data_IF_895570657333
#
_entry.id   IF_895570657333
#
_cell.length_a   1.000
_cell.length_b   1.000
_cell.length_c   1.000
_cell.angle_alpha   90.00
_cell.angle_beta   90.00
_cell.angle_gamma   90.00
#
_symmetry.space_group_name_H-M   'P 1'
#
loop_
_entity.id
_entity.type
_entity.pdbx_description
1 polymer ?
2 polymer ?
3 water ?
#
# COMPACT_ATOMS: atom_id res chain seq x y z
N UNK A 2 -2.87 -9.36 28.55
CA UNK A 2 -2.59 -7.94 28.77
C UNK A 2 -1.16 -7.74 29.26
N UNK A 3 -0.75 -8.49 30.27
CA UNK A 3 0.64 -8.43 30.72
C UNK A 3 1.60 -8.88 29.63
N UNK A 4 1.15 -9.77 28.73
CA UNK A 4 1.97 -10.17 27.60
C UNK A 4 2.20 -9.00 26.65
N UNK A 5 1.17 -8.17 26.45
CA UNK A 5 1.31 -6.98 25.61
C UNK A 5 2.22 -5.94 26.25
N UNK A 6 2.09 -5.74 27.57
CA UNK A 6 2.92 -4.76 28.25
C UNK A 6 4.39 -5.16 28.22
N UNK A 7 4.68 -6.46 28.32
CA UNK A 7 6.05 -6.92 28.22
C UNK A 7 6.60 -6.70 26.82
N UNK A 8 5.81 -7.06 25.80
CA UNK A 8 6.22 -6.79 24.42
C UNK A 8 6.41 -5.30 24.19
N UNK A 9 5.65 -4.46 24.89
CA UNK A 9 5.82 -3.02 24.71
C UNK A 9 7.15 -2.55 25.28
N UNK A 10 7.49 -3.02 26.48
CA UNK A 10 8.78 -2.66 27.07
C UNK A 10 9.93 -3.07 26.16
N UNK A 11 9.83 -4.27 25.57
CA UNK A 11 10.87 -4.77 24.69
C UNK A 11 11.03 -3.87 23.46
N UNK A 12 9.91 -3.43 22.88
CA UNK A 12 9.97 -2.51 21.75
C UNK A 12 10.65 -1.21 22.15
N UNK A 13 10.26 -0.65 23.30
CA UNK A 13 10.83 0.62 23.72
C UNK A 13 12.33 0.51 23.94
N UNK A 14 12.79 -0.58 24.57
CA UNK A 14 14.21 -0.70 24.82
C UNK A 14 15.00 -0.90 23.53
N UNK A 15 14.44 -1.60 22.53
CA UNK A 15 15.14 -1.69 21.25
C UNK A 15 15.34 -0.31 20.66
N UNK A 16 14.35 0.57 20.83
CA UNK A 16 14.49 1.95 20.37
C UNK A 16 15.49 2.71 21.22
N UNK A 17 15.47 2.51 22.54
CA UNK A 17 16.36 3.23 23.45
C UNK A 17 17.82 2.86 23.22
N UNK A 18 18.10 1.60 22.94
CA UNK A 18 19.49 1.17 22.75
C UNK A 18 19.99 1.46 21.34
N UNK A 19 19.16 2.08 20.49
CA UNK A 19 19.53 2.23 19.10
C UNK A 19 19.52 0.96 18.28
N UNK A 20 19.12 -0.17 18.88
CA UNK A 20 19.09 -1.44 18.13
C UNK A 20 18.12 -1.39 16.97
N UNK A 21 17.14 -0.49 17.00
CA UNK A 21 16.25 -0.35 15.85
C UNK A 21 17.01 0.15 14.63
N UNK A 22 17.96 1.07 14.84
CA UNK A 22 18.81 1.54 13.75
C UNK A 22 19.67 0.42 13.18
N UNK A 23 20.33 -0.33 14.07
CA UNK A 23 21.23 -1.39 13.61
C UNK A 23 20.48 -2.44 12.80
N UNK A 24 19.34 -2.89 13.30
CA UNK A 24 18.63 -3.95 12.60
C UNK A 24 18.07 -3.47 11.27
N UNK A 25 17.73 -2.18 11.16
CA UNK A 25 17.24 -1.68 9.88
C UNK A 25 18.34 -1.68 8.82
N UNK A 26 19.53 -1.19 9.18
CA UNK A 26 20.59 -1.06 8.19
C UNK A 26 21.10 -2.40 7.67
N UNK A 27 20.95 -3.48 8.44
CA UNK A 27 21.40 -4.79 7.92
C UNK A 27 20.33 -5.50 7.08
N UNK A 28 19.13 -4.96 6.93
CA UNK A 28 18.15 -5.57 6.05
C UNK A 28 18.45 -5.11 4.63
N UNK A 29 18.68 -6.06 3.73
CA UNK A 29 19.00 -5.68 2.36
C UNK A 29 17.84 -4.92 1.73
N UNK A 30 18.19 -3.91 0.94
CA UNK A 30 17.15 -3.05 0.32
C UNK A 30 16.52 -3.77 -0.88
N UNK A 31 17.31 -4.60 -1.57
CA UNK A 31 16.79 -5.35 -2.76
C UNK A 31 17.35 -6.78 -2.76
N UNK A 32 16.67 -7.67 -3.48
CA UNK A 32 17.10 -9.09 -3.57
C UNK A 32 18.55 -9.19 -4.03
N UNK A 33 19.34 -10.06 -3.37
CA UNK A 33 20.72 -10.29 -3.79
C UNK A 33 20.80 -10.98 -5.14
N UNK A 34 19.88 -11.91 -5.40
CA UNK A 34 19.82 -12.65 -6.65
C UNK A 34 18.39 -12.69 -7.13
N UNK A 35 18.22 -12.97 -8.43
CA UNK A 35 16.92 -13.07 -9.09
C UNK A 35 16.07 -11.82 -8.85
N UNK A 36 16.73 -10.66 -8.88
CA UNK A 36 16.05 -9.37 -8.80
C UNK A 36 16.27 -8.50 -10.03
N UNK A 37 16.35 -9.14 -11.19
CA UNK A 37 16.65 -8.45 -12.44
C UNK A 37 15.51 -7.53 -12.88
N UNK A 38 14.26 -7.90 -12.62
CA UNK A 38 13.09 -7.11 -13.05
C UNK A 38 13.11 -6.90 -14.56
N UNK A 39 13.37 -7.98 -15.30
CA UNK A 39 13.65 -7.84 -16.74
C UNK A 39 12.45 -7.27 -17.50
N UNK A 40 11.23 -7.66 -17.14
CA UNK A 40 10.07 -7.12 -17.86
C UNK A 40 9.91 -5.63 -17.61
N UNK A 41 10.07 -5.19 -16.35
CA UNK A 41 9.98 -3.78 -16.01
C UNK A 41 11.04 -2.95 -16.72
N UNK A 42 12.16 -3.57 -17.10
CA UNK A 42 13.29 -2.88 -17.72
C UNK A 42 13.20 -2.86 -19.24
N UNK A 43 12.18 -3.50 -19.83
CA UNK A 43 12.06 -3.49 -21.27
C UNK A 43 11.90 -2.05 -21.76
N UNK A 44 12.54 -1.67 -22.87
CA UNK A 44 12.34 -0.32 -23.41
C UNK A 44 10.89 0.08 -23.59
N UNK A 45 10.02 -0.86 -23.99
CA UNK A 45 8.59 -0.55 -24.26
C UNK A 45 7.88 -0.20 -22.95
N UNK A 46 8.47 -0.54 -21.81
CA UNK A 46 7.81 -0.32 -20.53
C UNK A 46 8.39 0.86 -19.76
N UNK A 47 9.42 1.52 -20.29
CA UNK A 47 10.09 2.59 -19.54
C UNK A 47 9.12 3.71 -19.18
N UNK A 48 8.25 4.08 -20.12
CA UNK A 48 7.24 5.11 -19.89
C UNK A 48 6.22 4.72 -18.82
N UNK A 49 6.19 3.45 -18.41
CA UNK A 49 5.22 2.98 -17.43
C UNK A 49 5.76 2.97 -16.00
N UNK A 50 7.05 3.27 -15.83
CA UNK A 50 7.69 3.38 -14.51
C UNK A 50 7.82 4.85 -14.12
N UNK A 51 7.30 5.20 -12.95
CA UNK A 51 7.48 6.57 -12.45
C UNK A 51 8.95 6.84 -12.16
N UNK A 52 9.63 5.88 -11.54
CA UNK A 52 11.04 5.96 -11.17
C UNK A 52 11.76 4.76 -11.77
N UNK A 53 12.87 5.00 -12.45
CA UNK A 53 13.53 3.90 -13.13
C UNK A 53 14.24 2.95 -12.16
N UNK A 54 14.44 3.35 -10.90
CA UNK A 54 15.12 2.50 -9.91
C UNK A 54 14.16 1.79 -8.95
N UNK A 55 12.83 1.93 -9.12
CA UNK A 55 11.87 1.21 -8.30
C UNK A 55 11.00 0.35 -9.22
N UNK A 56 11.23 -0.97 -9.20
CA UNK A 56 10.63 -1.89 -10.16
C UNK A 56 10.12 -3.15 -9.47
N UNK A 57 9.12 -3.82 -10.05
CA UNK A 57 8.71 -5.13 -9.54
C UNK A 57 9.58 -6.25 -10.08
N UNK A 58 9.76 -7.27 -9.23
CA UNK A 58 10.40 -8.51 -9.67
C UNK A 58 9.47 -9.28 -10.60
N UNK A 59 10.07 -10.03 -11.54
CA UNK A 59 9.29 -10.74 -12.55
C UNK A 59 8.34 -11.77 -11.93
N UNK A 60 8.79 -12.46 -10.89
CA UNK A 60 7.99 -13.57 -10.36
C UNK A 60 6.76 -13.07 -9.62
N UNK A 61 6.76 -11.82 -9.16
CA UNK A 61 5.66 -11.30 -8.35
C UNK A 61 4.97 -10.09 -8.96
N UNK A 62 5.41 -9.61 -10.13
CA UNK A 62 4.74 -8.47 -10.73
C UNK A 62 3.27 -8.81 -11.00
N UNK A 63 2.41 -7.79 -10.95
CA UNK A 63 1.00 -8.00 -11.26
C UNK A 63 0.84 -8.00 -12.78
N UNK A 64 0.41 -9.13 -13.32
CA UNK A 64 0.27 -9.27 -14.77
C UNK A 64 -1.13 -8.87 -15.19
N UNK A 65 -1.23 -7.91 -16.11
CA UNK A 65 -2.50 -7.57 -16.74
C UNK A 65 -2.74 -8.49 -17.92
N UNK A 66 -4.02 -8.72 -18.23
CA UNK A 66 -4.35 -9.41 -19.47
C UNK A 66 -3.73 -8.58 -20.58
N UNK A 67 -2.86 -9.17 -21.41
CA UNK A 67 -2.16 -8.41 -22.43
C UNK A 67 -3.13 -7.78 -23.41
N UNK A 68 -2.78 -6.58 -23.87
CA UNK A 68 -3.48 -5.89 -24.94
C UNK A 68 -2.45 -5.55 -26.01
N UNK A 69 -2.95 -5.03 -27.14
CA UNK A 69 -2.05 -4.72 -28.24
C UNK A 69 -1.13 -3.56 -27.90
N UNK A 70 -1.65 -2.56 -27.17
CA UNK A 70 -0.82 -1.44 -26.74
C UNK A 70 0.13 -1.83 -25.62
N UNK A 71 -0.24 -2.83 -24.80
CA UNK A 71 0.56 -3.27 -23.66
C UNK A 71 0.80 -4.77 -23.79
N UNK A 72 1.82 -5.13 -24.56
CA UNK A 72 2.04 -6.52 -24.97
C UNK A 72 2.33 -7.44 -23.78
N UNK A 73 3.08 -6.95 -22.80
CA UNK A 73 3.43 -7.78 -21.65
C UNK A 73 2.45 -7.61 -20.49
N UNK A 74 1.38 -6.83 -20.68
CA UNK A 74 0.47 -6.49 -19.60
C UNK A 74 1.21 -5.95 -18.39
N UNK A 75 2.13 -5.02 -18.60
CA UNK A 75 3.01 -4.55 -17.53
C UNK A 75 2.40 -3.37 -16.79
N UNK A 76 2.43 -3.44 -15.47
CA UNK A 76 2.18 -2.30 -14.59
C UNK A 76 3.18 -2.39 -13.44
N UNK A 77 3.64 -1.24 -12.96
CA UNK A 77 4.61 -1.25 -11.86
C UNK A 77 3.85 -1.53 -10.56
N UNK A 78 3.69 -2.82 -10.24
CA UNK A 78 2.91 -3.30 -9.10
C UNK A 78 3.38 -4.71 -8.74
N UNK A 79 3.37 -5.02 -7.44
CA UNK A 79 3.84 -6.31 -6.94
C UNK A 79 2.80 -6.96 -6.03
N UNK A 80 2.60 -8.27 -6.21
CA UNK A 80 1.82 -9.04 -5.24
C UNK A 80 2.63 -9.17 -3.96
N UNK A 81 2.01 -8.90 -2.81
CA UNK A 81 2.64 -9.09 -1.49
C UNK A 81 1.74 -10.00 -0.67
N UNK A 82 2.32 -11.05 -0.08
CA UNK A 82 1.58 -11.92 0.82
C UNK A 82 2.44 -12.24 2.03
N UNK A 83 1.83 -12.21 3.22
CA UNK A 83 2.46 -12.70 4.45
C UNK A 83 1.37 -13.39 5.26
N UNK A 84 1.67 -14.60 5.72
CA UNK A 84 0.75 -15.35 6.57
C UNK A 84 1.03 -15.06 8.03
N UNK A 85 -0.01 -14.73 8.79
CA UNK A 85 0.06 -14.53 10.23
C UNK A 85 -0.92 -15.51 10.86
N UNK A 86 -0.40 -16.48 11.62
CA UNK A 86 -1.28 -17.45 12.34
C UNK A 86 -2.30 -18.07 11.40
N UNK A 87 -1.89 -18.47 10.19
CA UNK A 87 -2.80 -19.16 9.26
C UNK A 87 -3.58 -18.22 8.35
N UNK A 88 -3.63 -16.93 8.70
CA UNK A 88 -4.41 -15.95 7.89
C UNK A 88 -3.46 -15.24 6.92
N UNK A 89 -3.70 -15.40 5.61
CA UNK A 89 -2.82 -14.77 4.59
C UNK A 89 -3.24 -13.32 4.39
N UNK A 90 -2.38 -12.37 4.77
CA UNK A 90 -2.66 -10.94 4.53
C UNK A 90 -2.19 -10.61 3.11
N UNK A 91 -3.12 -10.27 2.23
CA UNK A 91 -2.77 -10.07 0.80
C UNK A 91 -2.76 -8.59 0.45
N UNK A 92 -1.76 -8.15 -0.30
CA UNK A 92 -1.64 -6.73 -0.66
C UNK A 92 -1.10 -6.59 -2.08
N UNK A 93 -1.41 -5.47 -2.72
CA UNK A 93 -0.77 -5.16 -4.03
C UNK A 93 -0.12 -3.79 -3.82
N UNK A 94 1.20 -3.72 -3.95
CA UNK A 94 1.93 -2.47 -3.75
C UNK A 94 2.27 -1.92 -5.12
N UNK A 95 1.86 -0.68 -5.40
CA UNK A 95 2.05 -0.13 -6.73
C UNK A 95 2.45 1.32 -6.60
N UNK A 96 3.04 1.84 -7.68
CA UNK A 96 3.41 3.25 -7.74
C UNK A 96 2.17 4.12 -7.90
N UNK A 97 2.34 5.41 -7.69
CA UNK A 97 1.30 6.36 -8.04
C UNK A 97 1.12 6.40 -9.55
N UNK A 98 -0.09 6.13 -10.03
CA UNK A 98 -0.30 6.09 -11.49
C UNK A 98 0.12 7.39 -12.18
N UNK A 99 0.51 7.25 -13.45
CA UNK A 99 0.85 8.42 -14.28
C UNK A 99 -0.36 8.62 -15.20
N UNK A 100 -0.36 9.69 -16.00
CA UNK A 100 -1.50 9.98 -16.92
C UNK A 100 -1.63 8.82 -17.90
N UNK A 101 -0.50 8.31 -18.38
CA UNK A 101 -0.51 7.21 -19.39
C UNK A 101 -0.79 5.85 -18.74
N UNK A 102 -0.77 5.72 -17.41
CA UNK A 102 -1.02 4.41 -16.83
C UNK A 102 -2.30 4.33 -16.00
N UNK A 103 -3.21 5.33 -16.13
CA UNK A 103 -4.49 5.25 -15.39
C UNK A 103 -5.34 4.08 -15.87
N UNK A 104 -5.37 3.86 -17.19
CA UNK A 104 -6.11 2.71 -17.72
C UNK A 104 -5.57 1.40 -17.18
N UNK A 105 -4.25 1.25 -17.14
CA UNK A 105 -3.63 0.05 -16.57
C UNK A 105 -4.00 -0.11 -15.10
N UNK A 106 -3.97 0.99 -14.33
CA UNK A 106 -4.27 0.92 -12.90
C UNK A 106 -5.69 0.44 -12.68
N UNK A 107 -6.66 1.00 -13.41
CA UNK A 107 -8.04 0.56 -13.23
C UNK A 107 -8.27 -0.84 -13.79
N UNK A 108 -7.61 -1.23 -14.88
CA UNK A 108 -7.68 -2.62 -15.29
C UNK A 108 -7.16 -3.55 -14.20
N UNK A 109 -6.07 -3.16 -13.54
CA UNK A 109 -5.54 -3.94 -12.41
C UNK A 109 -6.57 -4.08 -11.31
N UNK A 110 -7.15 -2.94 -10.89
CA UNK A 110 -8.21 -2.96 -9.88
C UNK A 110 -9.29 -3.97 -10.28
N UNK A 111 -9.76 -3.89 -11.53
CA UNK A 111 -10.82 -4.79 -11.96
C UNK A 111 -10.37 -6.25 -11.92
N UNK A 112 -9.23 -6.56 -12.54
CA UNK A 112 -8.85 -7.96 -12.68
C UNK A 112 -8.49 -8.60 -11.35
N UNK A 113 -7.97 -7.82 -10.41
CA UNK A 113 -7.57 -8.37 -9.13
C UNK A 113 -8.70 -8.35 -8.10
N UNK A 114 -9.88 -7.89 -8.47
CA UNK A 114 -10.98 -7.86 -7.52
C UNK A 114 -10.82 -6.86 -6.40
N UNK A 115 -9.94 -5.87 -6.56
CA UNK A 115 -9.66 -4.90 -5.52
C UNK A 115 -10.92 -4.11 -5.16
N UNK A 116 -11.19 -3.99 -3.86
CA UNK A 116 -12.27 -3.14 -3.38
C UNK A 116 -11.80 -1.98 -2.50
N UNK A 117 -10.54 -1.96 -2.07
CA UNK A 117 -10.04 -0.94 -1.17
C UNK A 117 -8.70 -0.44 -1.68
N UNK A 118 -8.56 0.89 -1.80
CA UNK A 118 -7.30 1.54 -2.18
C UNK A 118 -6.83 2.37 -0.99
N UNK A 119 -5.60 2.11 -0.54
CA UNK A 119 -4.92 2.94 0.46
C UNK A 119 -3.87 3.78 -0.25
N UNK A 120 -4.19 5.06 -0.47
CA UNK A 120 -3.26 6.04 -1.08
C UNK A 120 -2.51 6.77 0.01
N UNK A 121 -1.21 6.51 0.17
CA UNK A 121 -0.49 7.18 1.25
C UNK A 121 0.49 8.19 0.66
N UNK A 122 -0.06 9.17 -0.04
CA UNK A 122 0.66 10.32 -0.59
C UNK A 122 -0.37 11.39 -0.90
N UNK A 123 0.08 12.64 -0.91
CA UNK A 123 -0.69 13.68 -1.59
C UNK A 123 -0.38 13.63 -3.09
N UNK A 124 -1.21 14.30 -3.88
CA UNK A 124 -1.05 14.25 -5.34
C UNK A 124 0.19 15.03 -5.79
N UNK A 125 0.47 16.14 -5.13
CA UNK A 125 1.69 16.93 -5.38
C UNK A 125 2.38 17.18 -4.06
N UNK A 126 3.70 17.06 -4.04
CA UNK A 126 4.51 17.37 -2.87
C UNK A 126 5.78 18.03 -3.35
N UNK A 127 6.15 19.16 -2.73
CA UNK A 127 7.38 19.82 -3.11
C UNK A 127 7.38 20.40 -4.51
N UNK A 128 6.21 20.73 -5.04
CA UNK A 128 6.11 21.19 -6.41
C UNK A 128 6.25 20.11 -7.45
N UNK A 129 6.17 18.84 -7.08
CA UNK A 129 6.27 17.75 -8.02
C UNK A 129 5.04 16.87 -7.90
N UNK A 130 4.56 16.42 -9.05
CA UNK A 130 3.45 15.49 -9.03
C UNK A 130 3.91 14.13 -8.54
N UNK A 131 3.22 13.59 -7.53
CA UNK A 131 3.56 12.29 -6.96
C UNK A 131 2.60 11.19 -7.39
N UNK A 132 1.38 11.54 -7.78
CA UNK A 132 0.39 10.61 -8.29
C UNK A 132 -0.53 11.40 -9.19
N UNK A 133 -0.86 10.82 -10.34
CA UNK A 133 -1.90 11.44 -11.15
C UNK A 133 -3.21 11.36 -10.38
N UNK A 134 -4.09 12.30 -10.64
CA UNK A 134 -5.44 12.26 -10.10
C UNK A 134 -6.24 11.26 -10.94
N UNK A 135 -6.16 9.97 -10.58
CA UNK A 135 -6.77 8.89 -11.35
C UNK A 135 -8.24 8.63 -10.97
N UNK A 136 -8.81 9.44 -10.09
CA UNK A 136 -10.21 9.30 -9.72
C UNK A 136 -10.85 10.67 -9.77
N UNK A 137 -12.14 10.75 -10.11
CA UNK A 137 -12.74 12.05 -10.42
C UNK A 137 -12.98 12.87 -9.17
N UNK A 138 -13.29 14.14 -9.40
CA UNK A 138 -13.58 15.03 -8.28
C UNK A 138 -15.03 14.89 -7.86
N UNK A 139 -15.31 15.23 -6.61
CA UNK A 139 -16.67 15.24 -6.12
C UNK A 139 -17.42 16.43 -6.71
N UNK A 140 -18.71 16.25 -6.93
CA UNK A 140 -19.52 17.29 -7.53
C UNK A 140 -20.35 16.73 -8.66
N UNK A 141 -21.67 16.91 -8.57
CA UNK A 141 -22.60 16.22 -9.46
C UNK A 141 -22.31 16.48 -10.93
N UNK A 142 -21.65 17.60 -11.27
CA UNK A 142 -21.47 17.97 -12.67
C UNK A 142 -20.21 17.38 -13.30
N UNK A 143 -19.28 16.82 -12.50
CA UNK A 143 -18.01 16.38 -13.06
C UNK A 143 -17.42 15.21 -12.27
N UNK A 144 -18.26 14.34 -11.72
CA UNK A 144 -17.81 13.28 -10.84
C UNK A 144 -17.57 11.94 -11.55
N UNK A 145 -17.43 11.96 -12.90
CA UNK A 145 -17.23 10.73 -13.65
C UNK A 145 -16.07 10.87 -14.63
N UNK A 146 -15.32 9.80 -14.83
CA UNK A 146 -14.24 9.77 -15.80
C UNK A 146 -14.14 8.38 -16.39
N UNK A 147 -13.82 8.30 -17.67
CA UNK A 147 -13.61 7.02 -18.32
C UNK A 147 -12.14 6.84 -18.69
N UNK A 148 -11.57 5.72 -18.25
CA UNK A 148 -10.21 5.31 -18.62
C UNK A 148 -10.33 3.99 -19.37
N UNK A 149 -10.40 4.06 -20.70
CA UNK A 149 -10.55 2.86 -21.48
C UNK A 149 -11.90 2.22 -21.23
N UNK A 150 -11.88 0.95 -20.83
CA UNK A 150 -13.10 0.19 -20.60
C UNK A 150 -13.75 0.47 -19.24
N UNK A 151 -13.23 1.43 -18.46
CA UNK A 151 -13.69 1.63 -17.09
C UNK A 151 -14.17 3.06 -16.89
N UNK A 152 -15.43 3.18 -16.46
CA UNK A 152 -15.98 4.51 -16.11
C UNK A 152 -15.98 4.59 -14.57
N UNK A 153 -15.34 5.61 -14.01
CA UNK A 153 -15.22 5.72 -12.52
C UNK A 153 -16.10 6.88 -12.07
N UNK A 154 -16.89 6.66 -11.02
CA UNK A 154 -17.77 7.73 -10.48
C UNK A 154 -17.43 7.99 -9.01
N UNK A 155 -17.15 9.25 -8.66
CA UNK A 155 -16.94 9.59 -7.26
C UNK A 155 -18.30 9.90 -6.65
N UNK A 156 -18.68 9.14 -5.62
CA UNK A 156 -20.03 9.22 -5.08
C UNK A 156 -20.13 9.99 -3.76
N UNK A 157 -19.12 9.93 -2.91
CA UNK A 157 -19.18 10.66 -1.65
C UNK A 157 -17.77 10.77 -1.11
N UNK A 158 -17.59 11.66 -0.15
CA UNK A 158 -16.28 11.85 0.44
C UNK A 158 -16.44 12.40 1.85
N UNK A 159 -15.67 11.87 2.78
CA UNK A 159 -15.57 12.44 4.12
C UNK A 159 -14.12 12.75 4.43
N UNK A 160 -13.90 13.90 5.08
CA UNK A 160 -12.52 14.32 5.46
C UNK A 160 -12.37 14.16 6.97
N UNK A 161 -11.41 13.35 7.40
CA UNK A 161 -11.19 13.09 8.84
C UNK A 161 -9.94 13.83 9.34
N UNK A 162 -9.49 14.84 8.60
CA UNK A 162 -8.32 15.65 9.01
C UNK A 162 -6.98 15.08 8.55
N UNK A 163 -6.62 13.88 8.96
CA UNK A 163 -5.29 13.35 8.57
C UNK A 163 -5.48 12.52 7.31
N UNK A 164 -6.72 12.26 6.92
CA UNK A 164 -7.01 11.41 5.78
C UNK A 164 -8.44 11.68 5.31
N UNK A 165 -8.74 11.25 4.08
CA UNK A 165 -10.08 11.41 3.54
C UNK A 165 -10.55 10.08 2.98
N UNK A 166 -11.86 9.83 3.10
CA UNK A 166 -12.45 8.57 2.67
C UNK A 166 -13.40 8.87 1.51
N UNK A 167 -13.07 8.37 0.32
CA UNK A 167 -13.89 8.61 -0.87
C UNK A 167 -14.54 7.32 -1.35
N UNK A 168 -15.86 7.36 -1.55
CA UNK A 168 -16.55 6.24 -2.13
C UNK A 168 -16.57 6.33 -3.65
N UNK A 169 -16.09 5.30 -4.31
CA UNK A 169 -16.09 5.26 -5.78
C UNK A 169 -16.96 4.14 -6.30
N UNK A 170 -17.39 4.33 -7.55
CA UNK A 170 -18.15 3.28 -8.26
C UNK A 170 -17.38 3.09 -9.56
N UNK A 171 -17.17 1.84 -9.98
CA UNK A 171 -16.38 1.52 -11.15
C UNK A 171 -17.22 0.62 -12.06
N UNK A 172 -17.26 0.96 -13.34
CA UNK A 172 -18.12 0.27 -14.29
C UNK A 172 -17.27 -0.30 -15.43
N UNK A 173 -17.41 -1.60 -15.67
CA UNK A 173 -16.79 -2.26 -16.81
C UNK A 173 -17.70 -2.04 -18.02
N UNK A 174 -17.28 -1.17 -18.93
CA UNK A 174 -18.18 -0.71 -19.99
C UNK A 174 -18.54 -1.81 -20.97
N UNK A 175 -17.64 -2.77 -21.18
CA UNK A 175 -17.91 -3.86 -22.12
C UNK A 175 -19.14 -4.65 -21.70
N UNK A 176 -19.24 -4.97 -20.41
CA UNK A 176 -20.27 -5.85 -19.89
C UNK A 176 -21.29 -5.17 -18.99
N UNK A 177 -21.05 -3.94 -18.53
CA UNK A 177 -21.99 -3.25 -17.70
C UNK A 177 -21.89 -3.52 -16.21
N UNK A 178 -21.04 -4.45 -15.75
CA UNK A 178 -20.96 -4.73 -14.33
C UNK A 178 -20.35 -3.56 -13.58
N UNK A 179 -20.78 -3.40 -12.33
CA UNK A 179 -20.33 -2.33 -11.45
C UNK A 179 -19.77 -2.93 -10.17
N UNK A 180 -18.79 -2.25 -9.58
CA UNK A 180 -18.24 -2.61 -8.29
C UNK A 180 -17.98 -1.32 -7.52
N UNK A 181 -18.20 -1.37 -6.20
CA UNK A 181 -17.86 -0.21 -5.37
C UNK A 181 -16.43 -0.36 -4.89
N UNK A 182 -15.71 0.76 -4.90
CA UNK A 182 -14.31 0.80 -4.48
C UNK A 182 -14.17 1.93 -3.49
N UNK A 183 -13.51 1.64 -2.37
CA UNK A 183 -13.21 2.64 -1.36
C UNK A 183 -11.80 3.17 -1.54
N UNK A 184 -11.64 4.48 -1.46
CA UNK A 184 -10.37 5.16 -1.69
C UNK A 184 -10.01 5.91 -0.41
N UNK A 185 -8.94 5.48 0.27
CA UNK A 185 -8.55 6.04 1.56
C UNK A 185 -7.21 6.76 1.40
N UNK A 186 -7.24 8.08 1.42
CA UNK A 186 -6.03 8.87 1.14
C UNK A 186 -5.52 9.53 2.41
N UNK A 187 -4.32 9.12 2.84
CA UNK A 187 -3.61 9.80 3.92
C UNK A 187 -2.98 11.07 3.39
N UNK A 188 -3.35 12.22 3.97
CA UNK A 188 -2.94 13.52 3.47
C UNK A 188 -1.95 14.25 4.38
N UNK A 189 -1.58 13.68 5.52
CA UNK A 189 -0.82 14.39 6.55
C UNK A 189 0.65 13.98 6.61
N UNK A 190 1.14 13.21 5.64
CA UNK A 190 2.54 12.82 5.67
C UNK A 190 3.41 14.05 5.38
N UNK A 191 4.40 14.35 6.22
CA UNK A 191 5.17 15.59 6.04
C UNK A 191 6.01 15.57 4.77
N UNK A 192 6.39 16.77 4.34
CA UNK A 192 7.27 16.93 3.19
C UNK A 192 8.64 16.33 3.46
N UNK A 193 9.16 16.53 4.66
CA UNK A 193 10.46 15.99 5.07
C UNK A 193 10.29 15.16 6.34
N UNK A 194 10.99 14.03 6.38
CA UNK A 194 10.94 13.21 7.58
C UNK A 194 9.65 12.40 7.66
N UNK A 195 9.32 12.03 8.88
CA UNK A 195 8.18 11.17 9.15
C UNK A 195 7.20 11.88 10.10
N UNK A 196 5.94 11.47 10.15
CA UNK A 196 4.96 12.20 10.96
C UNK A 196 5.28 12.15 12.43
N UNK A 197 4.98 13.24 13.12
CA UNK A 197 5.05 13.26 14.57
C UNK A 197 3.72 12.89 15.21
N UNK A 198 2.62 12.99 14.48
CA UNK A 198 1.31 12.67 15.02
C UNK A 198 1.04 11.18 14.76
N UNK A 199 1.29 10.36 15.79
CA UNK A 199 0.99 8.93 15.65
C UNK A 199 -0.51 8.66 15.61
N UNK A 200 -1.28 9.42 16.40
CA UNK A 200 -2.71 9.15 16.50
C UNK A 200 -3.39 9.24 15.14
N UNK A 201 -3.03 10.26 14.34
CA UNK A 201 -3.65 10.39 13.02
C UNK A 201 -3.37 9.20 12.13
N UNK A 202 -2.13 8.73 12.12
CA UNK A 202 -1.81 7.55 11.31
C UNK A 202 -2.49 6.31 11.87
N UNK A 203 -2.55 6.17 13.20
CA UNK A 203 -3.28 5.04 13.77
C UNK A 203 -4.77 5.10 13.40
N UNK A 204 -5.37 6.29 13.41
CA UNK A 204 -6.77 6.37 13.00
C UNK A 204 -6.93 6.00 11.53
N UNK A 205 -5.91 6.27 10.71
CA UNK A 205 -5.96 5.87 9.30
C UNK A 205 -5.94 4.35 9.16
N UNK A 206 -5.04 3.68 9.89
CA UNK A 206 -5.02 2.22 9.88
C UNK A 206 -6.36 1.66 10.37
N UNK A 207 -6.93 2.30 11.40
CA UNK A 207 -8.24 1.90 11.92
C UNK A 207 -9.33 2.08 10.87
N UNK A 208 -9.25 3.11 10.04
CA UNK A 208 -10.26 3.30 9.01
C UNK A 208 -10.14 2.23 7.93
N UNK A 209 -8.91 1.83 7.59
CA UNK A 209 -8.73 0.70 6.67
C UNK A 209 -9.41 -0.54 7.22
N UNK A 210 -9.26 -0.79 8.52
CA UNK A 210 -9.97 -1.92 9.12
C UNK A 210 -11.48 -1.73 9.06
N UNK A 211 -11.94 -0.50 9.32
CA UNK A 211 -13.38 -0.25 9.25
C UNK A 211 -13.92 -0.46 7.84
N UNK A 212 -13.10 -0.22 6.83
CA UNK A 212 -13.60 -0.41 5.46
C UNK A 212 -13.56 -1.88 5.11
N UNK A 213 -12.56 -2.62 5.59
CA UNK A 213 -12.65 -4.08 5.55
C UNK A 213 -13.95 -4.57 6.21
N UNK A 214 -14.34 -3.94 7.32
CA UNK A 214 -15.60 -4.28 7.97
C UNK A 214 -16.78 -4.01 7.03
N UNK A 215 -16.77 -2.85 6.37
CA UNK A 215 -17.87 -2.52 5.46
C UNK A 215 -17.98 -3.55 4.33
N UNK A 216 -16.85 -3.99 3.79
CA UNK A 216 -16.86 -4.78 2.58
C UNK A 216 -16.87 -6.28 2.81
N UNK A 217 -16.68 -6.75 4.05
CA UNK A 217 -16.69 -8.18 4.31
C UNK A 217 -18.11 -8.70 4.28
N UNK A 218 -18.35 -9.71 3.44
CA UNK A 218 -19.69 -10.26 3.30
C UNK A 218 -19.67 -11.78 3.27
N UNK A 219 -18.52 -12.36 3.62
CA UNK A 219 -18.40 -13.83 3.67
C UNK A 219 -18.61 -14.28 5.11
N UNK A 220 -19.52 -15.23 5.32
CA UNK A 220 -19.77 -15.76 6.68
C UNK A 220 -18.49 -16.40 7.21
N UNK A 221 -17.74 -17.09 6.34
CA UNK A 221 -16.50 -17.80 6.79
C UNK A 221 -15.37 -16.80 7.14
N UNK A 222 -14.90 -16.62 8.41
CA UNK A 222 -13.85 -15.62 8.69
C UNK A 222 -12.52 -16.06 8.07
N UNK A 223 -12.41 -17.34 7.71
CA UNK A 223 -11.18 -17.85 7.07
C UNK A 223 -11.30 -17.74 5.54
N UNK A 224 -12.44 -17.31 5.04
CA UNK A 224 -12.66 -17.24 3.57
C UNK A 224 -11.72 -16.19 2.93
N UNK A 225 -11.21 -16.32 1.66
CA UNK A 225 -10.23 -15.35 1.17
C UNK A 225 -10.85 -14.06 0.68
N UNK A 226 -10.04 -13.02 0.81
CA UNK A 226 -10.36 -11.63 0.53
C UNK A 226 -9.43 -11.10 -0.55
N UNK A 227 -9.92 -10.20 -1.41
CA UNK A 227 -9.05 -9.62 -2.40
C UNK A 227 -8.00 -8.76 -1.74
N UNK A 228 -6.81 -8.63 -2.35
CA UNK A 228 -5.75 -7.83 -1.74
C UNK A 228 -6.14 -6.38 -1.55
N UNK A 229 -5.58 -5.78 -0.51
CA UNK A 229 -5.64 -4.33 -0.37
C UNK A 229 -4.65 -3.71 -1.32
N UNK A 230 -5.07 -2.69 -2.07
CA UNK A 230 -4.19 -1.97 -2.97
C UNK A 230 -3.57 -0.81 -2.19
N UNK A 231 -2.24 -0.80 -2.07
CA UNK A 231 -1.53 0.27 -1.35
C UNK A 231 -0.60 0.96 -2.34
N UNK A 232 -0.65 2.30 -2.35
CA UNK A 232 0.23 3.05 -3.26
C UNK A 232 0.71 4.36 -2.65
N UNK A 233 1.92 4.77 -3.01
CA UNK A 233 2.42 6.10 -2.59
C UNK A 233 2.87 6.78 -3.88
N UNK A 234 4.11 7.24 -3.98
CA UNK A 234 4.59 7.77 -5.27
C UNK A 234 5.36 6.62 -5.96
N UNK A 235 6.36 6.08 -5.27
CA UNK A 235 7.08 4.93 -5.82
C UNK A 235 6.44 3.62 -5.42
N UNK A 236 5.55 3.62 -4.43
CA UNK A 236 4.95 2.38 -3.99
C UNK A 236 5.85 1.53 -3.14
N UNK A 237 6.75 2.18 -2.37
CA UNK A 237 7.71 1.41 -1.53
C UNK A 237 7.88 2.00 -0.11
N UNK A 238 8.06 3.32 0.03
CA UNK A 238 8.39 3.83 1.37
C UNK A 238 7.21 3.97 2.31
N UNK A 239 6.26 4.83 1.97
CA UNK A 239 5.07 5.03 2.84
C UNK A 239 4.18 3.81 2.60
N UNK A 240 4.29 3.23 1.42
CA UNK A 240 3.56 1.99 1.15
C UNK A 240 4.02 0.87 2.10
N UNK A 241 5.34 0.72 2.26
CA UNK A 241 5.85 -0.27 3.22
C UNK A 241 5.44 0.00 4.65
N UNK A 242 5.36 1.27 5.05
CA UNK A 242 4.94 1.61 6.41
C UNK A 242 3.54 1.09 6.69
N UNK A 243 2.60 1.28 5.75
CA UNK A 243 1.25 0.79 5.96
C UNK A 243 1.24 -0.73 6.07
N UNK A 244 1.98 -1.42 5.20
CA UNK A 244 1.89 -2.87 5.14
C UNK A 244 2.57 -3.49 6.36
N UNK A 245 3.78 -3.04 6.69
CA UNK A 245 4.47 -3.55 7.87
C UNK A 245 3.67 -3.27 9.13
N UNK A 246 3.09 -2.07 9.24
CA UNK A 246 2.30 -1.70 10.41
C UNK A 246 1.10 -2.61 10.58
N UNK A 247 0.38 -2.86 9.48
CA UNK A 247 -0.82 -3.72 9.55
C UNK A 247 -0.42 -5.14 9.93
N UNK A 248 0.63 -5.67 9.30
CA UNK A 248 1.03 -7.04 9.62
C UNK A 248 1.47 -7.14 11.08
N UNK A 249 2.25 -6.16 11.56
CA UNK A 249 2.80 -6.22 12.91
C UNK A 249 1.69 -6.11 13.95
N UNK A 250 0.71 -5.24 13.70
CA UNK A 250 -0.45 -5.18 14.60
C UNK A 250 -1.19 -6.51 14.59
N UNK A 251 -1.31 -7.16 13.42
CA UNK A 251 -1.98 -8.45 13.41
C UNK A 251 -1.17 -9.51 14.16
N UNK A 252 0.16 -9.38 14.17
CA UNK A 252 0.99 -10.28 14.95
C UNK A 252 0.75 -10.10 16.45
N UNK A 253 0.37 -8.89 16.87
CA UNK A 253 0.05 -8.63 18.26
C UNK A 253 -1.17 -9.41 18.73
N UNK A 254 -2.02 -9.87 17.80
CA UNK A 254 -3.22 -10.59 18.19
C UNK A 254 -2.89 -11.86 18.95
N UNK A 255 -2.23 -12.81 18.29
CA UNK A 255 -1.87 -14.05 18.94
C UNK A 255 -0.59 -13.88 19.75
N UNK A 256 -0.14 -14.98 20.35
CA UNK A 256 1.05 -15.02 21.18
C UNK A 256 2.34 -15.15 20.37
N UNK A 257 2.28 -14.87 19.06
CA UNK A 257 3.45 -14.99 18.21
C UNK A 257 4.49 -13.93 18.59
N UNK A 258 5.71 -14.38 18.85
CA UNK A 258 6.81 -13.47 19.15
C UNK A 258 6.96 -12.46 18.03
N UNK A 259 7.05 -11.18 18.40
CA UNK A 259 7.22 -10.13 17.41
C UNK A 259 8.65 -10.15 16.88
N UNK A 260 8.78 -10.16 15.54
CA UNK A 260 10.09 -10.10 14.90
C UNK A 260 9.93 -9.18 13.68
N UNK A 261 9.94 -7.88 13.95
CA UNK A 261 9.74 -6.89 12.90
C UNK A 261 10.78 -6.99 11.79
N UNK A 262 12.09 -7.13 12.07
CA UNK A 262 13.03 -7.27 10.94
C UNK A 262 12.81 -8.51 10.12
N UNK A 263 12.39 -9.62 10.74
CA UNK A 263 12.06 -10.81 9.97
C UNK A 263 10.93 -10.52 8.99
N UNK A 264 9.85 -9.87 9.45
CA UNK A 264 8.72 -9.60 8.58
C UNK A 264 9.12 -8.63 7.46
N UNK A 265 9.91 -7.60 7.79
CA UNK A 265 10.33 -6.65 6.76
C UNK A 265 11.23 -7.32 5.72
N UNK A 266 12.03 -8.29 6.18
CA UNK A 266 12.88 -9.06 5.23
C UNK A 266 11.97 -9.79 4.23
N UNK A 267 10.91 -10.43 4.72
CA UNK A 267 10.00 -11.14 3.83
C UNK A 267 9.29 -10.19 2.87
N UNK A 268 8.91 -9.01 3.35
CA UNK A 268 8.30 -8.00 2.48
C UNK A 268 9.25 -7.60 1.37
N UNK A 269 10.51 -7.32 1.72
CA UNK A 269 11.47 -6.86 0.73
C UNK A 269 11.80 -7.94 -0.28
N UNK A 270 11.67 -9.21 0.11
CA UNK A 270 11.76 -10.27 -0.88
C UNK A 270 10.68 -10.17 -1.94
N UNK A 271 9.59 -9.48 -1.64
CA UNK A 271 8.48 -9.42 -2.58
C UNK A 271 8.38 -8.09 -3.32
N UNK A 272 8.87 -7.01 -2.71
CA UNK A 272 9.04 -5.74 -3.42
C UNK A 272 10.21 -4.99 -2.80
N UNK A 273 11.15 -4.60 -3.65
CA UNK A 273 12.35 -3.92 -3.17
C UNK A 273 11.98 -2.67 -2.39
N UNK A 274 12.84 -2.34 -1.43
CA UNK A 274 12.89 -1.05 -0.77
C UNK A 274 11.70 -0.74 0.13
N UNK A 275 10.81 -1.70 0.40
CA UNK A 275 9.69 -1.39 1.28
C UNK A 275 10.19 -0.87 2.63
N UNK A 276 9.55 0.20 3.11
CA UNK A 276 10.01 1.00 4.24
C UNK A 276 11.36 1.59 3.85
N UNK A 277 11.32 2.75 3.22
CA UNK A 277 12.47 3.17 2.45
C UNK A 277 13.46 4.03 3.24
N UNK A 278 13.08 4.58 4.39
CA UNK A 278 14.01 5.36 5.18
C UNK A 278 14.05 4.88 6.63
N UNK A 279 15.13 5.26 7.31
CA UNK A 279 15.27 4.93 8.73
C UNK A 279 14.13 5.53 9.55
N UNK A 280 13.71 6.78 9.27
CA UNK A 280 12.64 7.33 10.09
C UNK A 280 11.31 6.60 9.86
N UNK A 281 11.10 6.05 8.65
CA UNK A 281 9.89 5.25 8.43
C UNK A 281 9.91 3.96 9.25
N UNK A 282 11.08 3.35 9.41
CA UNK A 282 11.19 2.15 10.20
C UNK A 282 11.02 2.44 11.68
N UNK A 283 11.69 3.48 12.19
CA UNK A 283 11.46 3.87 13.58
C UNK A 283 10.01 4.28 13.79
N UNK A 284 9.39 4.91 12.78
CA UNK A 284 7.98 5.25 12.88
C UNK A 284 7.12 4.01 13.11
N UNK A 285 7.41 2.90 12.42
CA UNK A 285 6.65 1.68 12.65
C UNK A 285 6.77 1.24 14.10
N UNK A 286 7.99 1.27 14.65
CA UNK A 286 8.16 0.93 16.06
C UNK A 286 7.30 1.84 16.95
N UNK A 287 7.28 3.14 16.66
CA UNK A 287 6.54 4.07 17.50
C UNK A 287 5.05 3.82 17.40
N UNK A 288 4.56 3.47 16.20
CA UNK A 288 3.16 3.13 16.01
C UNK A 288 2.79 1.90 16.81
N UNK A 289 3.61 0.84 16.74
CA UNK A 289 3.32 -0.37 17.52
C UNK A 289 3.32 -0.06 19.02
N UNK A 290 4.26 0.76 19.48
CA UNK A 290 4.34 1.12 20.89
C UNK A 290 3.10 1.90 21.30
N UNK A 291 2.73 2.92 20.51
CA UNK A 291 1.53 3.68 20.84
C UNK A 291 0.29 2.80 20.80
N UNK A 292 0.25 1.87 19.85
CA UNK A 292 -0.88 0.93 19.77
C UNK A 292 -0.99 0.12 21.06
N UNK A 293 0.11 -0.45 21.53
CA UNK A 293 0.08 -1.25 22.76
C UNK A 293 -0.24 -0.38 23.97
N UNK A 294 0.17 0.88 23.97
CA UNK A 294 -0.17 1.76 25.09
C UNK A 294 -1.67 2.00 25.17
N UNK A 295 -2.33 2.13 24.02
CA UNK A 295 -3.76 2.39 23.99
C UNK A 295 -4.61 1.12 24.10
N UNK A 296 -4.03 0.01 24.51
CA UNK A 296 -4.80 -1.22 24.72
C UNK A 296 -5.19 -1.37 26.18
N UNK B 2 13.85 10.79 -12.25
CA UNK B 2 14.29 9.44 -12.59
C UNK B 2 14.54 8.54 -11.36
N UNK B 3 15.11 9.09 -10.29
CA UNK B 3 15.48 8.23 -9.13
C UNK B 3 14.69 8.58 -7.88
N UNK B 5 14.48 8.92 -4.04
CA UNK B 5 15.57 9.08 -3.05
C UNK B 5 14.98 9.31 -1.65
#
# INVERSE_FOLDING_TARGET
>A
TRATNDERCKILEQRLEQGMVFTEYERILKKRLVDGECSTARLPENAERNRFQDVLPYDDVRVELVPTKENNTGYINASHIKVSVSGIEWDYIATQGPLQNTCQDFWQMVWEQGIAIIAMVTAEEEGGREKSFRYWPRLGSRHNTVTYGRFKITTRFRTDSGCYATTGLKMKHLLTGQERTVWHLQYTDWPEHGCPEDLKGFLSYLEEIQSVRRHTNSTSDPQSPNPPLLVHSSAGVGRTGVVILSEIMIACLEHNEVLDIPRVLDMLRQQRMMLVQTLCQYTFVYRVLIQFLKSSRLI
>B
EPQXQ
#
